data_IF_497810121595
#
_entry.id   IF_497810121595
#
_cell.length_a   1.000
_cell.length_b   1.000
_cell.length_c   1.000
_cell.angle_alpha   90.00
_cell.angle_beta   90.00
_cell.angle_gamma   90.00
#
_symmetry.space_group_name_H-M   'P 1'
#
loop_
_entity.id
_entity.type
_entity.pdbx_description
1 polymer ?
#
# COMPACT_ATOMS: atom_id res chain seq x y z
N UNK A 1 23.63 74.52 -22.03
CA UNK A 1 24.34 73.23 -22.61
C UNK A 1 24.52 71.84 -21.38
N UNK A 2 24.44 72.45 -20.14
CA UNK A 2 24.67 71.80 -18.89
C UNK A 2 23.59 70.79 -18.44
N UNK A 3 22.62 71.28 -18.72
CA UNK A 3 21.38 70.66 -17.68
C UNK A 3 20.93 69.38 -18.81
N UNK A 4 20.88 69.46 -20.38
CA UNK A 4 20.37 68.48 -20.90
C UNK A 4 21.34 67.34 -21.04
N UNK A 5 22.57 67.87 -20.45
CA UNK A 5 23.45 66.01 -20.28
C UNK A 5 23.44 65.58 -19.32
N UNK A 6 22.98 66.25 -18.36
CA UNK A 6 22.86 65.97 -17.06
C UNK A 6 21.04 64.77 -17.04
N UNK A 7 20.25 65.07 -17.83
CA UNK A 7 19.03 64.43 -17.67
C UNK A 7 18.86 63.05 -18.49
N UNK A 8 19.92 62.84 -19.88
CA UNK A 8 20.51 62.06 -20.61
C UNK A 8 21.11 61.27 -19.60
N UNK A 9 22.19 61.44 -18.85
CA UNK A 9 22.94 60.40 -17.57
C UNK A 9 22.31 60.21 -17.24
N UNK A 10 21.58 60.52 -16.18
CA UNK A 10 20.01 60.33 -15.34
C UNK A 10 18.97 59.14 -15.97
N UNK A 11 18.76 59.51 -17.12
CA UNK A 11 17.63 58.65 -17.74
C UNK A 11 18.72 57.16 -18.21
N UNK A 12 19.60 57.43 -18.45
CA UNK A 12 20.41 55.96 -18.95
C UNK A 12 20.53 55.25 -17.26
N UNK A 13 20.98 56.12 -16.54
CA UNK A 13 21.19 55.50 -15.21
C UNK A 13 20.21 54.79 -14.60
N UNK A 14 18.82 55.51 -14.96
CA UNK A 14 16.99 54.72 -14.61
C UNK A 14 17.41 53.83 -15.73
N UNK A 15 17.17 53.53 -16.58
CA UNK A 15 17.27 52.61 -17.83
C UNK A 15 17.88 51.34 -17.44
N UNK A 16 19.49 51.49 -16.91
CA UNK A 16 20.15 50.38 -16.52
C UNK A 16 19.92 49.40 -15.21
N UNK A 17 19.71 50.31 -14.47
CA UNK A 17 18.99 50.08 -13.17
C UNK A 17 17.67 49.00 -13.51
N UNK A 18 16.71 49.11 -14.16
CA UNK A 18 15.76 48.71 -14.65
C UNK A 18 16.06 47.21 -14.81
N UNK A 19 17.20 47.41 -15.89
CA UNK A 19 17.35 46.63 -16.75
C UNK A 19 18.08 45.32 -15.62
N UNK A 20 19.02 45.78 -14.50
CA UNK A 20 19.60 44.98 -13.74
C UNK A 20 18.83 44.26 -12.75
N UNK A 21 17.80 45.08 -12.83
CA UNK A 21 16.49 44.16 -11.91
C UNK A 21 15.82 43.53 -12.34
N UNK A 22 15.47 42.64 -13.69
CA UNK A 22 15.28 41.73 -14.38
C UNK A 22 15.14 40.65 -14.27
N UNK A 23 16.59 40.56 -13.79
CA UNK A 23 16.90 38.93 -13.50
C UNK A 23 16.66 38.45 -11.80
N UNK A 24 15.91 39.37 -11.09
CA UNK A 24 15.28 39.45 -9.53
C UNK A 24 13.78 39.37 -9.43
N UNK A 25 13.41 39.31 -11.04
CA UNK A 25 11.94 39.01 -11.37
C UNK A 25 12.11 37.86 -12.69
N UNK A 26 12.79 36.77 -11.78
CA UNK A 26 12.30 35.66 -11.85
C UNK A 26 11.03 35.45 -10.88
N UNK A 27 10.24 35.27 -11.33
CA UNK A 27 9.38 35.06 -10.57
C UNK A 27 9.40 33.36 -10.50
N UNK A 28 9.97 32.54 -9.38
CA UNK A 28 10.05 31.68 -9.15
C UNK A 28 8.24 31.23 -9.57
N UNK A 29 8.46 30.21 -10.58
CA UNK A 29 6.96 29.37 -11.02
C UNK A 29 6.98 28.24 -10.33
N UNK A 30 6.94 28.84 -9.13
CA UNK A 30 6.76 27.55 -8.04
C UNK A 30 5.16 27.00 -8.41
N UNK A 31 4.99 26.57 -9.12
CA UNK A 31 3.60 25.84 -9.48
C UNK A 31 4.18 24.77 -9.23
N UNK A 32 4.84 23.88 -8.46
CA UNK A 32 5.02 22.83 -7.71
C UNK A 32 4.05 22.28 -6.53
N UNK A 33 2.85 22.74 -6.32
CA UNK A 33 2.18 22.89 -5.73
C UNK A 33 1.27 21.54 -6.24
N UNK A 34 0.81 20.62 -5.45
CA UNK A 34 -0.29 19.68 -5.88
C UNK A 34 -1.88 20.54 -6.35
N UNK A 35 -2.03 20.29 -7.32
CA UNK A 35 -3.65 20.54 -8.06
C UNK A 35 -4.87 20.29 -7.18
N UNK A 36 -5.57 20.98 -7.07
CA UNK A 36 -6.51 20.30 -6.27
C UNK A 36 -7.59 19.06 -6.43
N UNK A 37 -7.27 19.15 -7.44
CA UNK A 37 -8.22 18.09 -8.45
C UNK A 37 -7.10 16.66 -8.02
N UNK A 38 -5.77 16.70 -7.97
CA UNK A 38 -5.23 15.44 -8.10
C UNK A 38 -5.64 14.02 -6.92
N UNK A 39 -5.85 13.58 -6.98
CA UNK A 39 -5.63 12.72 -5.72
C UNK A 39 -5.23 11.08 -6.93
N UNK A 40 -4.66 10.12 -5.63
CA UNK A 40 -4.07 9.07 -5.60
C UNK A 40 -5.16 7.32 -6.40
N UNK A 41 -4.41 6.68 -7.04
CA UNK A 41 -5.05 5.74 -6.97
C UNK A 41 -5.31 4.71 -5.85
N UNK A 42 -6.71 4.31 -5.58
CA UNK A 42 -6.52 3.11 -4.28
C UNK A 42 -4.76 2.61 -4.08
N UNK A 43 -4.17 3.21 -2.80
CA UNK A 43 -3.10 2.53 -2.51
C UNK A 43 -2.79 1.97 -1.17
N UNK A 44 -1.65 0.59 -1.26
CA UNK A 44 -1.86 0.10 0.11
C UNK A 44 -0.91 1.13 1.31
N UNK A 45 -1.67 1.23 2.18
CA UNK A 45 -0.59 1.84 3.41
C UNK A 45 -0.48 0.78 4.82
N UNK A 46 0.40 1.18 5.56
CA UNK A 46 0.30 1.02 7.16
C UNK A 46 0.38 2.45 8.10
N UNK A 47 -1.15 1.76 9.01
CA UNK A 47 -1.49 2.73 9.90
C UNK A 47 -0.54 2.47 11.04
N UNK A 48 0.17 4.28 11.48
CA UNK A 48 0.89 4.09 12.59
C UNK A 48 0.01 4.82 13.72
N UNK A 49 0.41 4.78 15.10
CA UNK A 49 -0.42 5.64 16.14
C UNK A 49 0.95 5.78 16.86
N UNK A 50 0.74 7.78 16.99
CA UNK A 50 1.48 8.50 17.74
C UNK A 50 0.53 9.27 18.84
N UNK A 51 1.02 8.50 20.02
CA UNK A 51 0.08 9.19 20.86
C UNK A 51 -1.69 9.22 20.60
N UNK A 52 -2.05 10.46 20.74
CA UNK A 52 -3.61 10.37 20.30
C UNK A 52 -4.08 10.66 18.55
N UNK A 53 -2.57 10.82 17.70
CA UNK A 53 -2.93 11.24 16.28
C UNK A 53 -1.89 9.27 15.35
N UNK A 54 -2.69 9.63 14.24
CA UNK A 54 -1.69 8.51 13.08
C UNK A 54 -1.40 9.29 12.42
N UNK A 55 -0.39 8.28 11.31
CA UNK A 55 0.12 9.03 10.72
C UNK A 55 0.08 7.28 9.55
N UNK A 56 0.34 7.75 8.07
CA UNK A 56 0.33 6.23 7.62
C UNK A 56 1.42 6.29 6.96
N UNK A 57 2.38 4.69 6.96
CA UNK A 57 3.58 4.56 6.49
C UNK A 57 3.07 3.72 4.76
N UNK A 58 2.49 4.34 3.61
CA UNK A 58 2.27 4.62 2.10
C UNK A 58 2.98 3.66 1.50
N UNK A 59 3.16 2.52 0.90
CA UNK A 59 3.85 1.51 0.23
C UNK A 59 5.16 2.21 -0.99
N UNK A 60 4.05 3.47 -1.92
CA UNK A 60 4.66 3.92 -2.39
C UNK A 60 5.07 5.82 -2.83
N UNK A 61 4.33 6.04 -1.53
CA UNK A 61 4.76 7.57 -1.21
C UNK A 61 4.98 7.52 -0.18
N UNK A 62 5.54 6.84 0.80
CA UNK A 62 6.43 6.86 2.15
C UNK A 62 5.59 7.59 3.36
N UNK A 63 6.11 7.97 4.37
CA UNK A 63 4.96 8.54 5.44
C UNK A 63 4.54 9.65 4.86
N UNK A 64 3.36 9.57 5.39
CA UNK A 64 1.82 10.43 5.00
C UNK A 64 1.28 11.08 6.28
N UNK A 65 1.55 12.25 6.56
CA UNK A 65 0.54 13.01 7.76
C UNK A 65 -0.98 13.21 7.04
N UNK A 66 -2.24 12.91 7.68
CA UNK A 66 -3.37 12.99 7.63
C UNK A 66 -3.49 14.31 8.22
N UNK A 67 -4.29 15.84 7.01
CA UNK A 67 -4.61 17.08 8.14
C UNK A 67 -6.29 16.83 7.62
N UNK A 68 -6.81 15.89 8.22
CA UNK A 68 -8.08 15.75 7.16
C UNK A 68 -8.73 16.29 9.46
N UNK A 69 -9.18 17.30 9.27
CA UNK A 69 -10.52 17.22 10.57
C UNK A 69 -11.32 16.74 10.85
N UNK A 70 -11.87 15.96 9.86
CA UNK A 70 -13.00 15.03 9.59
C UNK A 70 -12.93 13.95 9.70
N UNK A 71 -12.04 13.41 10.08
CA UNK A 71 -11.56 11.94 10.83
C UNK A 71 -12.07 11.42 12.01
N UNK A 72 -12.48 12.22 13.13
CA UNK A 72 -12.32 11.57 14.63
C UNK A 72 -13.84 9.97 14.51
N UNK A 73 -13.82 9.96 13.69
CA UNK A 73 -14.74 8.59 14.28
C UNK A 73 -13.79 7.29 13.40
N UNK A 74 -12.32 7.91 13.05
CA UNK A 74 -11.72 6.45 12.87
C UNK A 74 -10.36 6.01 14.04
N UNK A 75 -11.14 5.00 14.32
CA UNK A 75 -10.48 4.49 15.58
C UNK A 75 -9.12 3.55 15.44
N UNK A 76 -7.87 4.22 15.04
CA UNK A 76 -6.23 4.21 14.82
C UNK A 76 -5.77 2.79 15.40
N UNK A 77 -5.47 1.65 14.91
CA UNK A 77 -4.92 0.73 15.23
C UNK A 77 -3.34 0.28 14.54
N UNK A 78 -2.44 0.60 15.81
CA UNK A 78 -1.07 1.49 14.94
C UNK A 78 -0.79 -0.87 14.31
N UNK A 79 -0.13 -0.38 12.78
CA UNK A 79 -0.12 -1.76 12.37
C UNK A 79 -1.23 -2.48 11.40
N UNK A 80 -2.29 -1.52 11.32
CA UNK A 80 -3.54 -2.13 11.02
C UNK A 80 -3.48 -1.45 9.31
N UNK A 81 -3.41 -2.50 8.20
CA UNK A 81 -3.21 -2.47 6.55
C UNK A 81 -5.02 -1.58 5.84
N UNK A 82 -4.32 -0.60 5.67
CA UNK A 82 -5.56 -0.10 4.86
C UNK A 82 -5.54 0.12 3.28
N UNK A 83 -6.59 0.08 2.37
CA UNK A 83 -6.11 1.05 1.16
C UNK A 83 -6.81 2.33 1.37
N UNK A 84 -6.09 3.04 0.77
CA UNK A 84 -6.26 4.49 0.75
C UNK A 84 -5.86 5.12 -0.59
N UNK A 85 -7.24 6.15 -0.56
CA UNK A 85 -6.83 7.79 -1.61
C UNK A 85 -6.85 8.94 -1.18
N UNK A 86 -6.03 9.79 -1.51
CA UNK A 86 -5.55 11.00 -1.15
C UNK A 86 -5.38 12.18 -2.15
N UNK A 87 -5.90 13.27 -1.73
CA UNK A 87 -4.97 14.71 -2.54
C UNK A 87 -3.47 14.90 -1.47
N UNK A 88 -2.73 14.84 -2.69
CA UNK A 88 -0.93 15.09 -1.70
C UNK A 88 -1.64 16.80 -1.89
N UNK A 89 -0.73 17.15 -0.39
CA UNK A 89 -1.01 18.41 -0.31
C UNK A 89 0.55 19.81 -0.06
N UNK A 90 1.51 19.08 0.70
CA UNK A 90 2.93 19.18 0.58
C UNK A 90 3.98 18.28 1.01
N UNK A 91 5.11 18.40 0.12
CA UNK A 91 6.20 17.47 0.24
C UNK A 91 6.77 17.96 1.70
N UNK A 92 7.46 17.18 2.53
CA UNK A 92 8.55 17.37 3.29
C UNK A 92 7.60 18.24 4.87
N UNK A 93 6.51 17.66 5.31
CA UNK A 93 5.72 18.36 5.90
C UNK A 93 6.01 17.70 7.57
N UNK A 94 6.62 18.26 8.39
CA UNK A 94 6.58 18.02 9.76
C UNK A 94 7.69 17.16 10.12
N UNK A 95 8.38 16.54 9.54
CA UNK A 95 9.25 15.09 9.28
C UNK A 95 8.49 14.09 8.60
N UNK A 96 7.32 14.76 7.88
CA UNK A 96 7.05 13.38 7.17
C UNK A 96 7.29 13.27 5.51
N UNK A 97 7.09 12.62 4.69
CA UNK A 97 7.27 12.13 3.37
C UNK A 97 6.13 13.44 2.79
N UNK A 98 5.29 13.29 2.86
CA UNK A 98 4.00 14.22 2.45
C UNK A 98 2.69 14.82 3.58
N UNK A 99 2.42 15.46 3.25
CA UNK A 99 0.84 16.25 4.19
C UNK A 99 0.06 15.92 3.03
N UNK A 100 -1.16 15.55 3.77
CA UNK A 100 -2.17 14.39 2.45
C UNK A 100 -3.56 14.85 2.86
N UNK A 101 -4.41 15.01 2.35
CA UNK A 101 -5.96 14.90 2.85
C UNK A 101 -6.39 13.71 2.18
N UNK A 102 -6.78 12.75 3.13
CA UNK A 102 -7.23 10.99 2.90
C UNK A 102 -8.98 11.74 2.27
N UNK A 103 -9.14 11.04 1.14
CA UNK A 103 -10.67 10.51 0.47
C UNK A 103 -11.05 9.37 0.78
N UNK A 104 -10.68 8.40 1.24
CA UNK A 104 -10.78 7.13 1.29
C UNK A 104 -10.02 6.58 2.46
N UNK A 105 -10.42 5.70 3.33
CA UNK A 105 -9.60 4.87 4.30
C UNK A 105 -10.33 3.98 4.84
N UNK A 106 -9.86 2.87 4.14
CA UNK A 106 -9.99 1.50 4.64
C UNK A 106 -9.36 -0.02 5.18
N UNK A 107 -10.00 -0.06 6.18
CA UNK A 107 -9.30 -1.56 6.80
C UNK A 107 -9.27 -2.74 5.95
N UNK A 108 -8.37 -3.48 5.85
CA UNK A 108 -7.73 -4.23 5.21
C UNK A 108 -7.79 -5.34 6.26
N UNK A 109 -8.65 -6.90 6.15
CA UNK A 109 -8.04 -7.91 6.65
C UNK A 109 -6.21 -7.90 7.12
N UNK A 110 -5.92 -7.59 8.56
CA UNK A 110 -4.26 -7.74 8.59
C UNK A 110 -3.97 -8.81 9.32
N UNK A 111 -3.21 -9.67 8.87
CA UNK A 111 -3.36 -11.23 9.71
C UNK A 111 -1.49 -11.08 9.86
N UNK A 112 -0.71 -12.31 11.05
CA UNK A 112 0.33 -12.28 10.81
C UNK A 112 0.57 -13.63 9.86
N UNK A 113 1.63 -14.31 9.75
CA UNK A 113 2.01 -15.81 9.11
C UNK A 113 1.65 -16.28 10.17
N UNK A 114 0.88 -17.61 9.70
CA UNK A 114 0.91 -18.58 11.03
C UNK A 114 2.02 -19.78 10.66
N UNK A 115 1.46 -20.66 11.95
CA UNK A 115 2.68 -21.96 11.58
C UNK A 115 1.47 -23.34 11.06
N UNK A 116 1.86 -23.52 10.13
CA UNK A 116 1.24 -25.28 9.85
C UNK A 116 1.44 -26.06 10.04
N UNK A 117 0.83 -26.49 11.73
CA UNK A 117 0.96 -28.36 12.20
C UNK A 117 -0.19 -29.29 11.50
N UNK A 118 0.20 -30.39 12.11
CA UNK A 118 -0.72 -31.34 11.97
C UNK A 118 -2.49 -30.84 12.05
N UNK A 119 -2.62 -30.44 13.65
CA UNK A 119 -3.37 -30.05 14.43
C UNK A 119 -4.16 -28.73 14.04
N UNK A 120 -3.71 -27.81 13.24
CA UNK A 120 -4.44 -26.90 12.15
C UNK A 120 -4.47 -27.11 11.24
N UNK A 121 -3.88 -28.12 10.06
CA UNK A 121 -4.82 -28.45 9.38
C UNK A 121 -5.60 -28.30 8.53
N UNK A 122 -6.83 -29.28 9.35
CA UNK A 122 -7.78 -28.33 9.09
C UNK A 122 -8.77 -27.49 9.29
N UNK A 123 -8.08 -26.82 10.47
CA UNK A 123 -9.00 -25.79 10.48
C UNK A 123 -8.68 -24.36 9.66
N UNK A 124 -7.40 -24.57 8.59
CA UNK A 124 -6.78 -24.13 7.37
C UNK A 124 -7.45 -24.26 6.67
N UNK A 125 -7.52 -25.59 6.19
CA UNK A 125 -8.02 -25.90 4.81
C UNK A 125 -7.56 -25.70 3.76
N UNK A 126 -7.74 -26.09 2.48
CA UNK A 126 -6.83 -25.81 0.97
C UNK A 126 -8.12 -25.77 -0.19
N UNK A 127 -9.20 -25.44 0.48
CA UNK A 127 -10.31 -25.30 -0.77
C UNK A 127 -9.80 -24.12 -1.61
N UNK A 128 -10.62 -24.38 -3.33
CA UNK A 128 -9.63 -23.51 -4.30
C UNK A 128 -10.28 -22.39 -4.02
N UNK A 129 -9.49 -20.99 -4.82
CA UNK A 129 -9.85 -19.98 -4.25
C UNK A 129 -9.54 -19.23 -5.66
N UNK A 130 -10.69 -18.04 -6.43
CA UNK A 130 -10.21 -17.34 -7.34
C UNK A 130 -9.30 -16.38 -6.99
N UNK A 131 -8.21 -16.24 -7.46
CA UNK A 131 -7.24 -15.55 -7.06
C UNK A 131 -6.43 -15.18 -8.75
N UNK A 132 -6.28 -14.14 -9.71
CA UNK A 132 -5.15 -14.29 -10.17
C UNK A 132 -3.89 -13.74 -9.64
N UNK A 133 -2.82 -13.65 -10.44
CA UNK A 133 -1.60 -13.92 -10.07
C UNK A 133 -1.25 -12.06 -9.89
N UNK A 134 -1.62 -11.37 -10.63
CA UNK A 134 -1.35 -10.07 -10.88
C UNK A 134 -2.56 -9.57 -9.52
N UNK A 135 -2.81 -10.05 -8.57
CA UNK A 135 -3.45 -9.78 -7.65
C UNK A 135 -3.41 -9.75 -6.26
N UNK A 136 -1.75 -10.20 -6.43
CA UNK A 136 -0.94 -10.64 -5.18
C UNK A 136 0.43 -9.94 -5.76
N UNK A 137 0.21 -8.85 -3.99
CA UNK A 137 1.58 -8.28 -4.41
C UNK A 137 2.55 -8.34 -2.93
N UNK A 138 3.89 -8.21 -2.93
CA UNK A 138 4.71 -7.56 -1.81
C UNK A 138 5.15 -6.51 -1.44
N UNK A 139 4.74 -5.66 -0.62
CA UNK A 139 4.93 -3.90 -0.52
C UNK A 139 5.08 -3.61 0.97
N UNK A 140 5.82 -2.96 1.69
CA UNK A 140 5.70 -2.37 2.78
C UNK A 140 5.97 -3.38 3.96
N UNK A 141 6.83 -4.60 3.63
CA UNK A 141 7.24 -5.50 4.47
C UNK A 141 5.53 -6.47 4.93
N UNK A 142 4.38 -6.42 3.64
CA UNK A 142 3.38 -7.16 4.04
C UNK A 142 3.01 -8.16 2.23
N UNK A 143 2.89 -9.09 2.49
CA UNK A 143 1.95 -10.19 1.08
C UNK A 143 0.48 -9.37 0.83
N UNK A 144 0.32 -8.69 0.31
CA UNK A 144 -1.08 -7.87 -0.10
C UNK A 144 -1.93 -8.94 -1.13
N UNK A 145 -3.25 -9.13 -0.87
CA UNK A 145 -4.15 -10.10 -2.18
C UNK A 145 -5.73 -9.77 -2.12
N UNK A 146 -5.34 -9.39 -3.16
CA UNK A 146 -7.37 -9.03 -3.74
C UNK A 146 -7.68 -10.51 -4.29
N UNK A 147 -8.44 -11.06 -3.88
CA UNK A 147 -9.43 -12.25 -4.67
C UNK A 147 -11.02 -11.77 -4.63
N UNK A 148 -11.71 -12.82 -5.22
CA UNK A 148 -13.16 -12.65 -5.22
C UNK A 148 -13.14 -14.19 -4.32
N UNK A 149 -13.93 -13.51 -2.91
CA UNK A 149 -14.53 -14.36 -1.99
C UNK A 149 -15.91 -14.74 -2.62
N UNK A 150 -16.72 -15.85 -2.27
CA UNK A 150 -17.16 -16.97 -2.93
C UNK A 150 -17.96 -16.61 -0.91
N UNK A 151 -19.46 -15.94 -1.21
CA UNK A 151 -20.08 -15.28 0.15
C UNK A 151 -20.49 -16.31 0.94
N UNK A 152 -20.04 -16.80 2.24
CA UNK A 152 -21.27 -17.33 3.06
C UNK A 152 -22.39 -17.59 3.33
N UNK A 153 -23.23 -18.29 3.88
CA UNK A 153 -24.54 -18.03 3.57
C UNK A 153 -25.36 -17.16 4.82
N UNK A 154 -24.40 -16.96 5.51
CA UNK A 154 -24.21 -16.35 6.96
C UNK A 154 -23.27 -15.38 7.63
N UNK A 155 -23.40 -14.55 7.73
CA UNK A 155 -22.21 -13.37 7.91
C UNK A 155 -21.68 -14.27 9.87
N UNK A 156 -21.95 -15.29 10.31
CA UNK A 156 -21.33 -16.07 11.58
C UNK A 156 -20.47 -17.01 10.83
N UNK A 157 -20.88 -17.60 9.75
CA UNK A 157 -19.96 -18.83 9.27
C UNK A 157 -18.82 -18.29 7.84
N UNK A 158 -18.02 -16.85 8.98
CA UNK A 158 -17.27 -16.67 7.92
C UNK A 158 -15.73 -17.28 7.50
N UNK A 159 -15.46 -17.71 6.54
CA UNK A 159 -14.25 -18.12 5.41
C UNK A 159 -13.22 -17.86 6.41
N UNK A 160 -12.24 -18.50 5.91
CA UNK A 160 -10.84 -18.15 6.13
C UNK A 160 -9.80 -18.43 5.55
N UNK A 161 -9.12 -17.66 5.20
CA UNK A 161 -7.62 -17.33 4.70
C UNK A 161 -6.28 -16.93 5.31
N UNK A 162 -5.91 -17.55 5.11
CA UNK A 162 -4.04 -17.93 6.34
C UNK A 162 -3.05 -18.06 5.34
N UNK A 163 -1.94 -17.39 5.25
CA UNK A 163 -0.60 -17.44 5.17
C UNK A 163 0.02 -18.39 6.16
N UNK A 164 0.76 -19.22 5.71
CA UNK A 164 1.03 -20.53 6.47
C UNK A 164 2.43 -20.48 6.13
N UNK A 165 3.69 -20.97 6.91
CA UNK A 165 5.14 -21.25 6.82
C UNK A 165 4.89 -22.72 7.71
N UNK A 166 5.82 -23.47 6.65
CA UNK A 166 5.71 -24.47 7.81
C UNK A 166 6.51 -24.77 9.18
N UNK A 167 6.63 -25.64 9.90
CA UNK A 167 7.11 -25.83 11.03
C UNK A 167 8.96 -25.71 10.98
N UNK A 168 9.44 -26.66 10.46
CA UNK A 168 10.41 -26.30 10.05
C UNK A 168 11.48 -25.49 9.18
N UNK A 169 12.55 -24.66 9.62
CA UNK A 169 13.03 -23.32 9.27
C UNK A 169 13.81 -24.01 7.41
N UNK A 170 14.36 -25.09 8.03
CA UNK A 170 14.93 -25.71 6.29
C UNK A 170 14.00 -26.19 5.32
N UNK A 171 12.56 -25.60 5.46
CA UNK A 171 11.38 -26.28 4.54
C UNK A 171 10.92 -24.59 4.15
N UNK A 172 11.05 -23.96 5.40
CA UNK A 172 10.56 -22.44 5.44
C UNK A 172 11.77 -21.72 4.15
N UNK A 173 13.21 -21.42 4.95
CA UNK A 173 14.19 -21.13 4.20
C UNK A 173 14.72 -21.91 3.07
N UNK A 174 13.96 -22.24 1.84
CA UNK A 174 14.79 -23.95 1.18
C UNK A 174 16.34 -23.19 0.32
N UNK A 175 16.75 -24.30 0.30
CA UNK A 175 18.17 -24.07 -0.25
C UNK A 175 18.32 -23.36 -1.65
N UNK A 176 16.99 -22.99 -2.01
CA UNK A 176 17.21 -22.21 -3.55
C UNK A 176 17.05 -21.21 -3.68
N UNK A 177 16.93 -20.58 -2.09
CA UNK A 177 17.37 -19.09 -1.53
C UNK A 177 15.95 -18.22 -1.52
N UNK A 178 15.05 -18.87 -1.39
CA UNK A 178 13.42 -18.35 -1.84
C UNK A 178 12.81 -18.97 -0.25
N UNK A 179 11.96 -18.10 0.31
CA UNK A 179 10.91 -18.10 1.66
C UNK A 179 9.95 -19.08 1.25
N UNK A 180 9.47 -20.14 1.82
CA UNK A 180 8.29 -21.04 0.77
C UNK A 180 6.74 -20.92 1.79
N UNK A 181 6.32 -20.51 1.18
CA UNK A 181 4.68 -19.96 1.85
C UNK A 181 3.66 -20.72 1.71
N UNK A 182 2.51 -20.82 1.83
CA UNK A 182 1.28 -21.57 1.44
C UNK A 182 0.04 -20.63 1.75
N UNK A 183 -0.19 -20.26 0.49
CA UNK A 183 -1.86 -19.89 0.97
C UNK A 183 -2.87 -20.51 1.10
N UNK A 184 -3.73 -20.23 2.34
CA UNK A 184 -4.68 -21.69 2.80
C UNK A 184 -6.21 -21.05 2.86
N UNK A 185 -7.33 -21.57 2.45
CA UNK A 185 -8.54 -21.41 2.41
C UNK A 185 -9.33 -22.23 2.96
N UNK A 186 -10.30 -21.80 3.07
CA UNK A 186 -11.75 -22.79 4.11
C UNK A 186 -12.73 -22.10 4.10
N UNK A 187 -13.54 -22.45 3.42
CA UNK A 187 -14.81 -22.22 2.81
C UNK A 187 -15.73 -22.87 3.69
N UNK A 188 -15.17 -23.70 4.39
CA UNK A 188 -16.42 -24.66 5.26
C UNK A 188 -17.30 -25.15 4.70
N UNK A 189 -17.18 -25.34 3.22
CA UNK A 189 -18.31 -25.84 2.28
C UNK A 189 -19.81 -25.08 2.32
N UNK A 190 -19.15 -23.61 3.08
CA UNK A 190 -20.46 -22.55 2.40
C UNK A 190 -20.61 -22.04 1.35
N UNK A 191 -21.06 -22.28 0.60
CA UNK A 191 -20.72 -21.56 -0.76
C UNK A 191 -21.98 -20.96 -1.44
N UNK A 192 -22.48 -19.42 -1.31
CA UNK A 192 -23.31 -19.30 -1.69
C UNK A 192 -23.56 -19.27 -3.77
N UNK A 193 -22.46 -19.19 -3.73
CA UNK A 193 -22.11 -18.79 -5.48
C UNK A 193 -22.09 -17.12 -5.97
N UNK A 194 -22.57 -16.54 -4.83
CA UNK A 194 -22.51 -15.18 -4.73
C UNK A 194 -20.91 -14.51 -4.74
N UNK A 195 -20.44 -14.12 -5.85
CA UNK A 195 -18.95 -13.32 -5.43
C UNK A 195 -18.83 -12.28 -5.15
N UNK A 196 -17.92 -11.78 -4.06
CA UNK A 196 -17.68 -10.48 -3.71
C UNK A 196 -16.50 -10.32 -3.56
N UNK A 197 -15.65 -8.95 -4.07
CA UNK A 197 -14.26 -8.92 -3.47
C UNK A 197 -13.70 -9.16 -2.44
N UNK A 198 -12.55 -9.83 -2.12
CA UNK A 198 -11.88 -9.71 -0.30
C UNK A 198 -10.83 -9.22 -0.35
N UNK A 199 -10.01 -8.59 0.21
CA UNK A 199 -8.34 -8.26 0.70
C UNK A 199 -8.00 -8.52 2.12
N UNK A 200 -6.99 -9.05 2.14
CA UNK A 200 -6.04 -9.22 2.86
C UNK A 200 -4.58 -9.18 3.02
N UNK A 201 -4.08 -8.53 3.75
CA UNK A 201 -2.49 -8.12 4.48
C UNK A 201 -2.04 -9.39 5.20
N UNK A 202 -0.99 -9.90 4.70
CA UNK A 202 0.04 -10.77 5.79
C UNK A 202 1.02 -9.80 6.04
N UNK A 203 1.63 -9.71 7.56
CA UNK A 203 2.89 -9.06 7.32
C UNK A 203 3.60 -10.20 7.81
N UNK A 204 4.79 -9.60 6.89
CA UNK A 204 6.58 -10.86 6.65
C UNK A 204 7.01 -10.14 7.19
N UNK A 205 7.07 -9.10 8.22
CA UNK A 205 8.28 -8.79 9.03
C UNK A 205 8.25 -9.57 10.21
N UNK A 206 7.03 -10.37 10.50
CA UNK A 206 7.41 -11.38 11.72
C UNK A 206 7.85 -12.77 10.96
N UNK A 207 8.56 -12.96 10.01
CA UNK A 207 9.70 -13.50 9.39
C UNK A 207 11.28 -13.41 9.39
N UNK A 208 12.02 -13.98 9.39
CA UNK A 208 13.37 -13.34 9.45
C UNK A 208 14.00 -13.24 8.40
N UNK A 209 13.62 -12.43 6.86
CA UNK A 209 13.80 -12.64 5.79
C UNK A 209 15.51 -11.95 5.15
N UNK A 210 16.41 -12.77 4.93
CA UNK A 210 17.92 -12.21 4.94
C UNK A 210 17.96 -11.31 3.55
N UNK A 211 18.61 -10.43 3.73
CA UNK A 211 18.96 -9.37 2.78
C UNK A 211 19.25 -10.14 1.07
N UNK A 212 19.95 -11.36 1.21
CA UNK A 212 20.33 -12.10 -0.20
C UNK A 212 19.11 -13.29 -0.21
N UNK A 213 17.94 -12.99 0.50
CA UNK A 213 16.68 -13.90 -0.10
C UNK A 213 16.29 -13.65 -1.61
N UNK A 214 15.90 -14.24 -2.84
CA UNK A 214 15.63 -13.98 -4.45
C UNK A 214 14.33 -13.62 -4.19
N UNK A 215 13.38 -14.42 -2.77
CA UNK A 215 12.34 -14.06 -3.10
C UNK A 215 11.15 -14.90 -2.31
N UNK A 216 10.06 -14.86 -2.55
CA UNK A 216 8.90 -15.69 -1.65
C UNK A 216 8.35 -16.64 -2.95
N UNK A 217 8.25 -17.73 -2.75
CA UNK A 217 7.34 -19.01 -3.19
C UNK A 217 6.17 -19.11 -2.46
N UNK A 218 4.81 -18.75 -3.23
CA UNK A 218 4.05 -19.35 -2.77
C UNK A 218 3.15 -20.27 -3.54
N UNK A 219 2.81 -21.59 -2.44
CA UNK A 219 1.78 -22.13 -3.32
C UNK A 219 0.33 -21.67 -2.91
N UNK A 220 -0.51 -22.04 -3.65
CA UNK A 220 -1.59 -21.68 -3.80
C UNK A 220 -2.63 -22.86 -4.27
N UNK A 221 -3.66 -23.41 -3.89
CA UNK A 221 -4.90 -23.69 -4.28
C UNK A 221 -6.37 -22.86 -5.23
N UNK A 222 -5.70 -22.46 -6.49
CA UNK A 222 -7.02 -21.72 -7.34
C UNK A 222 -7.73 -22.38 -7.75
N UNK A 223 -8.85 -22.21 -8.39
CA UNK A 223 -9.77 -22.32 -8.91
C UNK A 223 -10.05 -22.30 -10.17
N UNK A 224 -9.16 -22.10 -11.19
CA UNK A 224 -8.53 -22.27 -12.27
C UNK A 224 -7.39 -23.20 -12.55
N UNK A 225 -6.73 -23.69 -11.82
CA UNK A 225 -5.57 -24.03 -12.44
C UNK A 225 -4.89 -24.82 -10.94
N UNK A 226 -5.88 -25.02 -10.03
CA UNK A 226 -5.81 -26.11 -8.81
C UNK A 226 -4.40 -25.95 -8.37
N UNK A 227 -4.09 -27.12 -7.43
CA UNK A 227 -2.60 -26.26 -6.46
C UNK A 227 -1.28 -26.28 -7.47
N UNK A 228 -0.90 -24.36 -7.48
CA UNK A 228 0.35 -24.24 -7.70
C UNK A 228 0.86 -23.37 -7.18
N UNK A 229 2.29 -23.47 -7.84
CA UNK A 229 3.63 -22.46 -7.04
C UNK A 229 3.39 -21.33 -8.02
N UNK A 230 3.39 -20.40 -7.24
CA UNK A 230 3.85 -18.80 -7.70
C UNK A 230 5.26 -18.05 -7.45
N UNK A 231 6.40 -17.79 -7.96
CA UNK A 231 7.15 -16.92 -7.63
C UNK A 231 7.49 -15.81 -7.96
N UNK A 232 7.29 -15.05 -6.50
CA UNK A 232 7.83 -13.75 -6.75
C UNK A 232 9.70 -12.88 -6.31
N UNK A 233 9.98 -12.62 -7.58
CA UNK A 233 11.42 -12.10 -7.10
C UNK A 233 11.43 -10.92 -6.37
N UNK A 234 12.08 -10.81 -4.84
CA UNK A 234 12.25 -9.63 -4.34
C UNK A 234 13.56 -8.74 -5.14
N UNK A 235 13.06 -7.94 -5.89
CA UNK A 235 14.45 -6.95 -7.32
C UNK A 235 14.32 -6.33 -6.05
N UNK A 236 15.86 -5.87 -5.96
CA UNK A 236 16.16 -4.81 -5.57
C UNK A 236 15.66 -3.89 -6.13
N UNK A 237 14.81 -3.08 -5.13
CA UNK A 237 14.07 -1.54 -5.63
C UNK A 237 13.88 -1.52 -7.13
N UNK A 238 12.41 -1.57 -7.36
CA UNK A 238 12.03 -1.66 -9.42
C UNK A 238 11.30 -1.69 -9.15
N UNK A 239 9.55 -0.88 -8.67
CA UNK A 239 8.50 -1.40 -9.19
C UNK A 239 7.91 -1.85 -10.28
N UNK A 240 7.05 -2.68 -10.19
CA UNK A 240 6.33 -3.06 -11.25
C UNK A 240 4.54 -3.55 -10.29
N UNK A 241 4.12 -2.22 -10.31
CA UNK A 241 2.48 -2.09 -9.43
C UNK A 241 1.62 -1.67 -11.08
N UNK A 242 0.65 -2.83 -11.37
CA UNK A 242 -0.64 -2.22 -12.17
C UNK A 242 -1.46 -2.10 -11.40
N UNK A 243 -2.09 -1.11 -11.37
CA UNK A 243 -3.12 0.37 -11.05
C UNK A 243 -4.20 -0.92 -10.25
N UNK A 244 -4.67 -0.93 -9.11
CA UNK A 244 -6.74 -1.72 -9.19
C UNK A 244 -6.98 -0.37 -9.09
N UNK A 245 -7.81 -0.64 -9.46
CA UNK A 245 -9.58 0.16 -9.45
C UNK A 245 -9.97 0.11 -8.20
N UNK A 246 -10.43 1.17 -8.09
CA UNK A 246 -11.73 1.36 -7.07
C UNK A 246 -12.74 0.22 -5.91
N UNK A 247 -11.99 -0.57 -5.66
CA UNK A 247 -12.69 -2.19 -4.82
C UNK A 247 -13.76 -1.65 -3.65
N UNK A 248 -14.56 -2.20 -3.82
CA UNK A 248 -15.52 -2.22 -2.24
C UNK A 248 -14.97 -3.34 -1.78
N UNK A 249 -14.70 -3.39 -0.82
CA UNK A 249 -14.16 -4.28 0.68
C UNK A 249 -15.92 -4.58 1.93
N UNK A 250 -16.95 -3.69 1.74
CA UNK A 250 -17.76 -3.71 2.61
C UNK A 250 -18.63 -5.23 3.09
N UNK A 251 -18.99 -5.87 1.87
CA UNK A 251 -19.26 -7.13 1.81
C UNK A 251 -18.13 -8.22 2.14
N UNK A 252 -16.98 -8.14 2.32
CA UNK A 252 -15.99 -8.76 2.78
C UNK A 252 -16.62 -9.53 4.23
N UNK A 253 -16.88 -11.39 4.03
CA UNK A 253 -16.64 -12.57 4.98
C UNK A 253 -15.78 -12.93 5.63
N UNK A 254 -14.33 -12.49 6.32
CA UNK A 254 -13.28 -13.32 6.36
C UNK A 254 -12.96 -13.06 7.90
N UNK A 255 -12.00 -14.15 8.67
CA UNK A 255 -11.90 -14.10 9.92
C UNK A 255 -10.36 -14.92 9.80
#
# INVERSE_FOLDING_TARGET
MKRTLIMKKLHWLFMAICLAVMPALQSCDDNDGYSLGNFTPPLWATVRVTGNAFYLNCDVWGTLWPVNTDIGWYDAVDGQRVITVFNPLWDNYAGYDHAVKLLRLQNVLTKEVEMLIPETEEEFGNDPVLIYKGDITISGGYMNIFFMQNLPSSTDNKHRISLVRPQEDDALYGEDGYVHLELRYNDYDDLTGRRSPGAVSYNLNSLDIPSETKGIKLKLNSEENGEVEVTFDLKTAGSNEKLTTNVDLSNMQLK
#
